data_IF_995626419083
#
_entry.id   IF_995626419083
#
_cell.length_a   1.000
_cell.length_b   1.000
_cell.length_c   1.000
_cell.angle_alpha   90.00
_cell.angle_beta   90.00
_cell.angle_gamma   90.00
#
_symmetry.space_group_name_H-M   'P 1'
#
loop_
_entity.id
_entity.type
_entity.pdbx_description
1 polymer ?
#
# COMPACT_ATOMS: atom_id res chain seq x y z
N UNK A 1 -11.96 -10.39 -0.72
CA UNK A 1 -11.29 -8.99 -1.67
C UNK A 1 -9.83 -9.10 -1.40
N UNK A 2 -9.08 -9.04 -2.48
CA UNK A 2 -7.66 -9.07 -2.05
C UNK A 2 -6.58 -7.91 -2.35
N UNK A 3 -5.44 -7.64 -1.87
CA UNK A 3 -4.44 -6.83 -2.00
C UNK A 3 -3.37 -7.02 -3.39
N UNK A 4 -3.63 -5.98 -4.01
CA UNK A 4 -2.28 -5.87 -4.88
C UNK A 4 -0.96 -4.58 -3.99
N UNK A 5 0.38 -5.29 -4.04
CA UNK A 5 0.86 -4.43 -3.47
C UNK A 5 1.70 -4.53 -4.74
N UNK A 6 2.11 -3.02 -4.66
CA UNK A 6 3.55 -2.64 -5.38
C UNK A 6 4.70 -3.07 -4.78
N UNK A 7 5.96 -2.80 -5.92
CA UNK A 7 7.56 -2.97 -5.25
C UNK A 7 7.61 -2.83 -4.29
N UNK A 8 7.20 -1.48 -3.64
CA UNK A 8 7.46 -1.01 -2.15
C UNK A 8 6.78 -1.47 -1.07
N UNK A 9 6.25 -2.51 -1.53
CA UNK A 9 5.25 -3.08 -0.26
C UNK A 9 5.12 -4.55 -0.33
N UNK A 10 6.25 -5.14 -1.25
CA UNK A 10 6.26 -6.34 -1.30
C UNK A 10 6.40 -7.37 -0.10
N UNK A 11 7.70 -6.70 0.36
CA UNK A 11 8.57 -7.45 1.48
C UNK A 11 7.09 -7.23 2.59
N UNK A 12 5.74 -6.84 2.53
CA UNK A 12 4.82 -6.89 3.45
C UNK A 12 3.75 -7.87 3.63
N UNK A 13 3.89 -8.64 1.85
CA UNK A 13 3.19 -9.72 1.80
C UNK A 13 2.54 -10.92 2.78
N UNK A 14 3.60 -11.89 3.56
CA UNK A 14 3.46 -12.47 4.65
C UNK A 14 2.70 -11.79 5.97
N UNK A 15 2.85 -10.44 6.19
CA UNK A 15 2.21 -9.79 7.32
C UNK A 15 1.06 -9.38 7.40
N UNK A 16 0.66 -9.24 5.41
CA UNK A 16 -0.51 -8.77 5.38
C UNK A 16 -1.89 -10.31 5.18
N UNK A 17 -1.05 -11.37 4.92
CA UNK A 17 -1.90 -12.70 5.00
C UNK A 17 -2.13 -13.15 6.22
N UNK A 18 -0.91 -12.82 7.08
CA UNK A 18 -1.50 -13.63 8.65
C UNK A 18 -2.72 -12.00 9.05
N UNK A 19 -2.62 -11.17 8.45
CA UNK A 19 -3.83 -10.27 8.78
C UNK A 19 -5.38 -10.82 8.03
N UNK A 20 -5.05 -12.30 7.28
CA UNK A 20 -6.33 -12.34 6.63
C UNK A 20 -6.64 -11.97 5.57
N UNK A 21 -5.91 -11.40 5.02
CA UNK A 21 -5.51 -10.46 3.88
C UNK A 21 -5.22 -11.80 2.34
N UNK A 22 -5.84 -11.80 1.32
CA UNK A 22 -5.59 -12.62 0.36
C UNK A 22 -4.80 -11.78 -0.40
N UNK A 23 -3.15 -11.50 -0.71
CA UNK A 23 -2.24 -10.67 -1.32
C UNK A 23 -1.62 -11.05 -2.51
N UNK A 24 -1.50 -10.05 -3.47
CA UNK A 24 -0.99 -10.63 -4.72
C UNK A 24 -0.13 -9.54 -4.51
N UNK A 25 1.22 -9.39 -5.09
CA UNK A 25 2.68 -8.48 -5.64
C UNK A 25 2.69 -8.53 -7.06
N UNK A 26 3.09 -7.60 -6.76
CA UNK A 26 3.37 -7.14 -8.79
C UNK A 26 4.52 -8.28 -9.67
N UNK A 27 5.13 -8.68 -8.10
CA UNK A 27 6.17 -9.97 -8.97
C UNK A 27 5.51 -10.99 -9.06
N UNK A 28 4.22 -11.59 -8.04
CA UNK A 28 3.21 -12.52 -8.39
C UNK A 28 2.70 -12.80 -9.86
N UNK A 29 2.55 -11.64 -10.30
CA UNK A 29 1.59 -11.47 -11.51
C UNK A 29 2.43 -11.13 -13.00
N UNK A 30 3.51 -11.22 -12.76
CA UNK A 30 4.43 -11.13 -13.76
C UNK A 30 4.40 -9.39 -14.14
N UNK A 31 4.55 -8.55 -13.27
CA UNK A 31 4.20 -6.71 -13.80
C UNK A 31 5.63 -5.85 -12.98
N UNK A 32 6.64 -6.90 -12.94
CA UNK A 32 7.88 -5.85 -12.14
C UNK A 32 7.92 -4.95 -13.31
N UNK A 33 8.61 -3.83 -13.26
CA UNK A 33 9.03 -2.62 -14.10
C UNK A 33 7.93 -2.36 -15.41
N UNK A 34 6.50 -2.93 -14.71
CA UNK A 34 5.35 -2.64 -15.92
C UNK A 34 5.21 -1.00 -15.28
N UNK A 35 4.44 -0.15 -16.14
CA UNK A 35 3.80 1.10 -15.83
C UNK A 35 2.92 1.17 -15.14
N UNK A 36 2.63 2.06 -14.33
CA UNK A 36 1.67 2.16 -12.90
C UNK A 36 0.33 2.22 -13.67
N UNK A 37 0.08 2.44 -14.68
CA UNK A 37 -1.09 2.39 -15.39
C UNK A 37 -1.45 0.82 -15.62
N UNK A 38 -0.66 0.00 -15.96
CA UNK A 38 -0.36 -0.86 -16.52
C UNK A 38 -1.26 -2.33 -14.67
N UNK A 39 -0.63 -1.13 -13.95
CA UNK A 39 -0.49 -2.10 -12.32
C UNK A 39 -1.75 -1.62 -11.80
N UNK A 40 -2.56 -0.33 -12.28
CA UNK A 40 -3.32 -0.14 -11.65
C UNK A 40 -4.69 -0.52 -12.42
N UNK A 41 -4.67 -0.74 -14.02
CA UNK A 41 -5.33 -1.71 -14.26
C UNK A 41 -5.85 -3.20 -13.80
N UNK A 42 -4.48 -3.79 -13.51
CA UNK A 42 -4.57 -5.00 -13.14
C UNK A 42 -5.60 -5.36 -11.79
N UNK A 43 -4.98 -4.12 -10.65
CA UNK A 43 -5.86 -4.35 -9.57
C UNK A 43 -7.54 -4.16 -10.18
N UNK A 44 -7.83 -2.88 -10.80
CA UNK A 44 -9.29 -2.75 -11.56
C UNK A 44 -10.09 -4.01 -11.48
N UNK A 45 -8.86 -5.04 -12.82
CA UNK A 45 -10.00 -6.26 -13.53
C UNK A 45 -10.11 -7.04 -12.68
N UNK A 46 -8.67 -7.34 -11.74
CA UNK A 46 -8.99 -8.44 -10.43
C UNK A 46 -9.43 -8.05 -9.94
N UNK A 47 -10.68 -6.71 -9.18
CA UNK A 47 -11.43 -6.33 -8.05
C UNK A 47 -10.09 -6.54 -7.19
N UNK A 48 -8.86 -6.05 -7.24
CA UNK A 48 -8.24 -5.78 -6.06
C UNK A 48 -8.14 -4.40 -5.62
N UNK A 49 -7.40 -4.25 -4.19
CA UNK A 49 -7.20 -2.97 -3.80
C UNK A 49 -5.56 -2.67 -4.04
N UNK A 50 -5.06 -1.49 -4.74
CA UNK A 50 -3.56 -1.36 -4.84
C UNK A 50 -3.44 -0.49 -3.53
N UNK A 51 -2.27 -1.41 -2.82
CA UNK A 51 -1.81 -0.78 -1.75
C UNK A 51 -0.50 0.23 -2.16
N UNK A 52 -0.14 1.30 -2.25
CA UNK A 52 1.22 1.99 -2.77
C UNK A 52 1.46 3.39 -2.07
N UNK A 53 3.04 3.49 -1.96
CA UNK A 53 3.42 4.69 -1.34
C UNK A 53 3.71 5.54 -2.04
N UNK A 54 3.66 5.65 -3.77
CA UNK A 54 3.77 6.68 -4.38
C UNK A 54 2.02 7.18 -5.22
N UNK A 55 2.34 8.67 -5.03
CA UNK A 55 1.06 9.36 -5.64
C UNK A 55 0.45 9.06 -6.50
N UNK A 56 1.90 8.65 -7.75
CA UNK A 56 0.88 8.67 -8.81
C UNK A 56 0.20 7.51 -9.36
N UNK A 57 0.53 6.09 -9.02
CA UNK A 57 -0.16 4.88 -9.14
C UNK A 57 -1.74 5.67 -8.58
N UNK A 58 -1.60 6.38 -7.43
CA UNK A 58 -2.58 6.11 -6.46
C UNK A 58 -3.92 7.29 -7.58
N UNK A 59 -3.07 8.31 -7.85
CA UNK A 59 -3.71 9.45 -8.74
C UNK A 59 -4.72 8.71 -9.90
N UNK A 60 -3.88 7.83 -10.77
CA UNK A 60 -4.34 7.32 -11.64
C UNK A 60 -5.32 6.17 -11.33
N UNK A 61 -5.27 5.78 -9.91
CA UNK A 61 -6.45 4.60 -9.54
C UNK A 61 -7.60 5.19 -9.55
N UNK A 62 -7.91 6.61 -8.87
CA UNK A 62 -8.69 7.82 -8.47
C UNK A 62 -9.79 7.86 -10.17
N UNK A 63 -8.66 8.15 -10.87
CA UNK A 63 -9.13 8.82 -12.05
C UNK A 63 -9.51 7.70 -13.01
N UNK A 64 -9.56 6.11 -12.61
CA UNK A 64 -10.01 5.39 -13.56
C UNK A 64 -10.91 4.41 -13.19
N UNK A 65 -10.93 5.09 -10.93
CA UNK A 65 -12.26 4.69 -10.32
C UNK A 65 -11.48 2.67 -10.06
N UNK A 66 -10.45 2.73 -9.94
CA UNK A 66 -9.82 1.64 -9.37
C UNK A 66 -9.60 1.84 -8.16
N UNK A 67 -10.07 0.81 -6.95
CA UNK A 67 -9.81 0.41 -5.45
C UNK A 67 -8.53 0.77 -5.17
N UNK A 68 -7.63 1.66 -4.17
CA UNK A 68 -6.26 1.80 -3.28
C UNK A 68 -6.50 2.11 -2.53
N UNK A 69 -5.56 2.35 -1.81
CA UNK A 69 -4.46 2.83 -0.70
C UNK A 69 -3.38 3.40 -0.78
N UNK A 70 -3.50 4.99 -0.81
CA UNK A 70 -2.31 5.44 -0.65
C UNK A 70 -1.63 5.74 0.84
N UNK A 71 -0.48 5.05 1.17
CA UNK A 71 -0.04 5.08 2.84
C UNK A 71 1.02 6.50 2.17
N UNK A 72 0.93 7.44 2.45
CA UNK A 72 1.49 8.54 2.63
C UNK A 72 2.62 8.61 3.39
N UNK A 73 3.77 9.02 3.43
CA UNK A 73 5.17 9.28 4.35
C UNK A 73 4.31 10.28 5.37
N UNK A 74 3.12 11.11 5.22
CA UNK A 74 2.63 11.92 6.54
C UNK A 74 2.01 10.82 7.20
N UNK A 75 1.10 9.88 6.77
CA UNK A 75 0.41 8.52 7.45
C UNK A 75 1.24 7.92 8.17
N UNK A 76 2.54 7.41 7.81
CA UNK A 76 3.36 6.78 8.03
C UNK A 76 4.28 7.76 9.68
N UNK A 77 4.41 8.75 9.29
CA UNK A 77 5.31 9.89 10.15
C UNK A 77 4.04 9.71 11.85
N UNK A 78 2.56 10.02 11.31
CA UNK A 78 1.63 10.47 11.98
C UNK A 78 1.64 8.79 12.83
N UNK A 79 1.26 7.48 11.72
CA UNK A 79 1.16 6.07 13.35
C UNK A 79 2.75 6.00 13.99
N UNK A 80 4.07 6.33 13.32
CA UNK A 80 5.43 6.11 13.73
C UNK A 80 4.76 6.99 15.30
N UNK A 81 4.70 8.09 15.26
CA UNK A 81 4.33 9.15 16.16
C UNK A 81 3.65 8.73 17.15
N UNK A 82 2.67 8.60 17.21
CA UNK A 82 1.73 7.55 17.96
C UNK A 82 2.29 6.47 18.91
N UNK A 83 3.29 5.85 17.83
CA UNK A 83 3.92 4.47 18.36
C UNK A 83 5.28 4.94 19.46
N UNK A 84 5.49 5.92 19.47
CA UNK A 84 6.80 6.54 19.96
C UNK A 84 6.28 7.01 21.19
N UNK A 85 4.84 7.73 20.96
CA UNK A 85 4.93 9.01 22.22
C UNK A 85 3.66 7.11 23.35
N UNK A 86 3.40 6.57 22.95
CA UNK A 86 2.48 5.56 23.53
C UNK A 86 3.89 4.42 24.40
N UNK A 87 4.81 4.41 23.83
CA UNK A 87 6.12 3.80 24.17
C UNK A 87 7.15 4.39 25.17
N UNK A 88 6.85 6.06 24.84
CA UNK A 88 7.79 6.40 25.72
C UNK A 88 7.25 8.22 26.33
N UNK A 89 5.94 7.73 26.86
CA UNK A 89 5.26 8.78 27.64
C UNK A 89 6.24 10.00 27.95
N UNK A 90 7.00 10.03 28.75
CA UNK A 90 7.52 10.72 29.55
C UNK A 90 8.58 11.43 29.02
N UNK A 91 8.62 11.07 27.15
CA UNK A 91 9.77 12.66 26.28
C UNK A 91 8.47 13.35 26.08
N UNK A 92 8.88 14.24 26.97
CA UNK A 92 7.74 15.73 26.41
C UNK A 92 7.84 16.43 25.04
N UNK A 93 6.56 17.03 24.70
CA UNK A 93 7.05 17.59 23.69
C UNK A 93 8.17 18.71 23.66
N UNK A 94 8.98 18.31 22.53
CA UNK A 94 10.32 18.78 21.99
C UNK A 94 9.80 19.87 21.67
#
# INVERSE_FOLDING_TARGET
MGLLLDEMYAGLKEYFEILGWNVLTVHDVGLQGAKDIDVVKYAKEMNLILVTQDPKPADLAEMIGARYVLISNALIAKIADVKIREKYPDVKDC
#
